data_IF_262532400557
#
_entry.id   IF_262532400557
#
_cell.length_a   1.000
_cell.length_b   1.000
_cell.length_c   1.000
_cell.angle_alpha   90.00
_cell.angle_beta   90.00
_cell.angle_gamma   90.00
#
_symmetry.space_group_name_H-M   'P 1'
#
loop_
_entity.id
_entity.type
_entity.pdbx_description
1 polymer ?
#
# COMPACT_ATOMS: atom_id res chain seq x y z
N UNK A 1 25.18 31.70 1.52
CA UNK A 1 25.30 30.22 1.06
C UNK A 1 24.25 29.64 0.33
N UNK A 2 23.79 29.40 -0.81
CA UNK A 2 22.99 29.14 -1.65
C UNK A 2 22.45 27.85 -1.00
N UNK A 3 21.23 27.41 -0.09
CA UNK A 3 20.80 26.41 0.36
C UNK A 3 20.51 25.79 -1.22
N UNK A 4 21.43 24.55 -1.72
CA UNK A 4 20.67 23.83 -3.06
C UNK A 4 19.55 23.45 -2.55
N UNK A 5 18.63 23.31 -3.23
CA UNK A 5 17.59 22.60 -3.34
C UNK A 5 17.46 21.57 -3.26
N UNK A 6 18.20 20.54 -2.68
CA UNK A 6 18.38 19.12 -3.03
C UNK A 6 16.93 18.19 -3.06
N UNK A 7 16.44 18.90 -4.26
CA UNK A 7 14.74 17.71 -4.75
C UNK A 7 14.90 16.36 -4.32
N UNK A 8 14.50 16.05 -3.28
CA UNK A 8 14.33 14.49 -2.83
C UNK A 8 13.11 13.94 -4.15
N UNK A 9 13.33 12.64 -4.18
CA UNK A 9 12.42 11.32 -4.84
C UNK A 9 12.69 10.25 -4.42
N UNK A 10 11.08 9.49 -4.62
CA UNK A 10 10.76 8.49 -4.54
C UNK A 10 11.16 7.32 -5.40
N UNK A 11 11.89 6.29 -5.28
CA UNK A 11 11.37 5.25 -6.68
C UNK A 11 10.73 4.11 -5.68
N UNK A 12 9.98 3.92 -6.74
CA UNK A 12 8.80 3.10 -6.74
C UNK A 12 9.51 1.70 -7.93
N UNK A 13 9.87 0.40 -7.46
CA UNK A 13 9.66 -0.52 -8.80
C UNK A 13 9.82 -1.98 -8.16
N UNK A 14 9.27 -2.69 -9.31
CA UNK A 14 9.88 -4.35 -8.62
C UNK A 14 10.20 -4.51 -10.28
N UNK A 15 10.78 -6.20 -10.32
CA UNK A 15 11.22 -6.84 -11.33
C UNK A 15 11.04 -8.45 -10.95
N UNK A 16 10.61 -8.77 -11.77
CA UNK A 16 10.36 -10.73 -11.37
C UNK A 16 11.22 -11.07 -12.45
N UNK A 17 12.59 -11.27 -11.67
CA UNK A 17 13.66 -12.12 -12.60
C UNK A 17 14.30 -13.29 -11.45
N UNK A 18 14.87 -14.49 -12.32
CA UNK A 18 15.25 -14.97 -11.18
C UNK A 18 16.68 -14.22 -10.85
N UNK A 19 17.06 -14.69 -9.66
CA UNK A 19 18.45 -14.17 -8.21
C UNK A 19 18.61 -15.51 -7.63
N UNK A 20 19.43 -16.22 -8.63
CA UNK A 20 20.25 -17.50 -7.77
C UNK A 20 20.71 -17.27 -6.06
N UNK A 21 21.16 -16.29 -5.92
CA UNK A 21 21.73 -16.05 -4.65
C UNK A 21 20.80 -14.71 -3.39
N UNK A 22 19.94 -15.18 -3.29
CA UNK A 22 19.32 -14.11 -3.36
C UNK A 22 19.13 -13.52 -1.99
N UNK A 23 20.13 -14.20 -0.86
CA UNK A 23 20.34 -13.51 0.47
C UNK A 23 21.83 -13.04 0.08
N UNK A 24 22.55 -13.61 -0.16
CA UNK A 24 23.95 -12.98 -0.81
C UNK A 24 23.88 -11.19 -1.43
N UNK A 25 23.11 -11.50 -2.61
CA UNK A 25 22.44 -10.59 -3.43
C UNK A 25 21.78 -9.44 -2.42
N UNK A 26 20.85 -9.84 -1.48
CA UNK A 26 20.36 -8.80 -0.79
C UNK A 26 21.61 -8.20 0.73
N UNK A 27 22.46 -8.50 0.93
CA UNK A 27 23.86 -7.81 1.39
C UNK A 27 24.37 -6.69 0.42
N UNK A 28 24.51 -7.08 -0.72
CA UNK A 28 25.50 -6.97 -1.87
C UNK A 28 24.35 -5.41 -1.73
N UNK A 29 23.50 -5.78 -2.21
CA UNK A 29 22.54 -4.43 -2.35
C UNK A 29 22.30 -3.29 -1.33
N UNK A 30 22.44 -4.20 -0.13
CA UNK A 30 22.12 -3.13 0.95
C UNK A 30 23.52 -1.95 0.74
N UNK A 31 24.21 -2.58 0.56
CA UNK A 31 25.81 -1.91 0.28
C UNK A 31 25.87 -0.75 -0.50
N UNK A 32 25.50 -1.09 -1.75
CA UNK A 32 25.52 -0.29 -2.82
C UNK A 32 23.95 0.71 -2.33
N UNK A 33 22.95 0.78 -1.80
CA UNK A 33 21.90 1.43 -1.18
C UNK A 33 22.78 2.56 -0.36
N UNK A 34 23.71 1.58 0.33
CA UNK A 34 24.40 2.21 1.27
C UNK A 34 25.44 3.41 1.21
N UNK A 35 25.86 2.98 -0.19
CA UNK A 35 27.14 3.63 -0.50
C UNK A 35 26.51 4.89 -1.41
N UNK A 36 25.02 5.08 -1.35
CA UNK A 36 24.27 6.33 -2.33
C UNK A 36 23.55 6.91 -1.64
N UNK A 37 24.08 6.97 0.17
CA UNK A 37 23.08 7.25 0.85
C UNK A 37 21.44 7.31 1.06
N UNK A 38 20.98 6.09 0.55
CA UNK A 38 19.53 6.01 0.02
C UNK A 38 19.28 5.33 1.23
N UNK A 39 17.83 5.92 1.18
CA UNK A 39 16.82 5.19 2.61
C UNK A 39 15.42 4.52 2.24
N UNK A 40 15.30 3.53 2.42
CA UNK A 40 14.07 2.63 2.10
C UNK A 40 13.72 1.72 1.93
N UNK A 41 13.27 0.71 1.72
CA UNK A 41 12.63 -0.53 1.79
C UNK A 41 12.85 -1.56 0.84
N UNK A 42 13.42 -2.96 0.80
CA UNK A 42 13.71 -3.72 -0.73
C UNK A 42 13.32 -4.77 0.13
N UNK A 43 12.84 -5.99 -0.43
CA UNK A 43 12.38 -7.09 -0.43
C UNK A 43 13.60 -7.88 -1.69
N UNK A 44 14.08 -8.81 -1.75
CA UNK A 44 14.62 -9.50 -2.44
C UNK A 44 14.48 -10.90 -2.03
N UNK A 45 13.88 -11.84 -3.60
CA UNK A 45 13.61 -13.35 -3.01
C UNK A 45 13.94 -13.86 -4.34
N UNK A 46 14.65 -15.00 -4.63
CA UNK A 46 14.70 -15.53 -5.96
C UNK A 46 13.89 -15.35 -7.20
N UNK A 47 12.71 -14.83 -7.32
CA UNK A 47 11.74 -14.22 -8.18
C UNK A 47 11.90 -12.99 -8.16
N UNK A 48 13.00 -12.17 -7.91
CA UNK A 48 13.24 -10.96 -7.83
C UNK A 48 13.42 -9.98 -6.77
N UNK A 49 13.16 -8.70 -7.42
CA UNK A 49 13.31 -7.71 -6.72
C UNK A 49 12.30 -6.88 -6.11
N UNK A 50 11.64 -6.43 -5.40
CA UNK A 50 10.46 -5.08 -5.48
C UNK A 50 11.27 -4.08 -4.14
N UNK A 51 10.83 -2.95 -4.68
CA UNK A 51 12.05 -1.54 -3.42
C UNK A 51 11.16 -0.45 -3.62
N UNK A 52 10.83 0.05 -2.40
CA UNK A 52 10.88 1.97 -2.56
C UNK A 52 11.90 2.17 -1.71
N UNK A 53 12.71 3.12 -2.59
CA UNK A 53 13.86 4.31 -1.79
C UNK A 53 13.70 5.63 -2.19
N UNK A 54 14.42 6.29 -1.56
CA UNK A 54 14.18 8.06 -1.04
C UNK A 54 15.71 8.21 -1.20
N UNK A 55 15.71 9.36 -2.20
CA UNK A 55 17.27 10.18 -1.97
C UNK A 55 16.97 11.35 -2.74
N UNK A 56 18.21 12.08 -3.14
CA UNK A 56 18.40 13.41 -3.70
C UNK A 56 18.40 12.75 -5.26
N UNK A 57 18.21 13.37 -6.21
CA UNK A 57 18.16 13.17 -7.57
C UNK A 57 19.57 12.11 -7.87
N UNK A 58 20.38 13.14 -7.86
CA UNK A 58 21.45 12.57 -7.91
C UNK A 58 21.74 11.29 -7.57
N UNK A 59 21.45 10.93 -6.37
CA UNK A 59 21.64 9.95 -5.39
C UNK A 59 20.74 8.65 -6.00
N UNK A 60 19.81 9.11 -6.51
CA UNK A 60 18.35 7.98 -7.46
C UNK A 60 19.01 7.75 -8.60
N UNK A 61 19.43 8.55 -9.88
CA UNK A 61 19.99 8.89 -10.63
C UNK A 61 21.19 7.48 -10.76
N UNK A 62 22.16 7.75 -9.79
CA UNK A 62 23.05 6.97 -9.66
C UNK A 62 22.80 5.42 -9.41
N UNK A 63 21.75 5.35 -8.27
CA UNK A 63 20.85 4.27 -8.21
C UNK A 63 20.28 3.37 -9.47
N UNK A 64 19.48 4.42 -10.38
CA UNK A 64 18.88 3.52 -11.40
C UNK A 64 19.83 3.21 -12.41
N UNK A 65 21.07 4.40 -12.27
CA UNK A 65 21.93 3.53 -13.42
C UNK A 65 22.92 2.09 -13.18
N UNK A 66 23.06 2.39 -11.53
CA UNK A 66 23.83 1.34 -11.23
C UNK A 66 22.69 -0.32 -11.52
N UNK A 67 21.39 0.05 -11.28
CA UNK A 67 20.21 -0.89 -11.34
C UNK A 67 20.53 -1.64 -12.84
N UNK A 68 20.80 -0.60 -13.99
CA UNK A 68 20.52 -0.54 -15.50
C UNK A 68 21.81 -1.12 -16.08
N UNK A 69 23.12 -1.32 -15.17
CA UNK A 69 24.21 -1.84 -15.77
C UNK A 69 24.39 -3.30 -15.54
N UNK A 70 23.08 -4.05 -14.45
CA UNK A 70 22.81 -5.39 -14.38
C UNK A 70 21.84 -5.65 -15.58
N UNK A 71 22.83 -6.81 -15.97
CA UNK A 71 21.41 -7.43 -17.18
C UNK A 71 20.06 -7.71 -16.39
N UNK A 72 20.08 -8.25 -14.95
CA UNK A 72 18.90 -8.63 -14.79
C UNK A 72 17.91 -7.62 -14.48
N UNK A 73 18.57 -6.49 -14.63
CA UNK A 73 17.45 -5.63 -14.10
C UNK A 73 17.56 -4.07 -14.71
N UNK A 74 18.37 -3.98 -16.35
CA UNK A 74 18.29 -3.28 -17.42
C UNK A 74 16.72 -2.44 -17.83
N UNK A 75 15.88 -3.26 -18.30
CA UNK A 75 14.74 -2.92 -17.97
C UNK A 75 13.73 -2.31 -17.17
N UNK A 76 14.47 -2.28 -15.74
CA UNK A 76 13.27 -2.11 -14.61
C UNK A 76 13.19 -0.42 -14.89
N UNK A 77 10.93 -0.81 -14.43
CA UNK A 77 10.42 0.52 -14.90
C UNK A 77 10.41 0.75 -13.35
N UNK A 78 11.03 2.30 -12.95
CA UNK A 78 11.27 3.36 -11.96
C UNK A 78 9.85 3.90 -12.34
N UNK A 79 8.85 4.15 -11.23
CA UNK A 79 8.37 4.86 -10.97
C UNK A 79 8.63 6.31 -10.00
N UNK A 80 8.82 7.34 -10.71
CA UNK A 80 10.03 8.68 -9.78
C UNK A 80 8.44 9.83 -9.72
N UNK A 81 8.65 9.71 -8.28
CA UNK A 81 7.96 10.32 -7.47
C UNK A 81 8.77 11.62 -6.57
N UNK A 82 8.25 12.78 -6.69
CA UNK A 82 9.25 14.15 -6.42
C UNK A 82 8.55 14.03 -4.83
N UNK A 83 9.84 14.44 -3.76
CA UNK A 83 9.75 14.68 -2.10
C UNK A 83 10.61 15.63 -1.69
N UNK A 84 9.70 15.90 -0.46
CA UNK A 84 10.30 17.35 -0.14
C UNK A 84 11.66 16.71 1.11
N UNK A 85 11.73 14.98 1.25
CA UNK A 85 12.48 14.94 1.79
C UNK A 85 12.89 13.30 1.89
N UNK A 86 13.36 12.60 2.47
CA UNK A 86 13.42 10.97 2.56
C UNK A 86 12.43 10.69 3.08
N UNK A 87 11.62 9.27 2.36
CA UNK A 87 10.34 9.12 3.07
C UNK A 87 10.23 7.92 4.07
N UNK A 88 11.36 7.63 4.13
CA UNK A 88 11.74 6.21 4.94
C UNK A 88 13.02 7.14 6.32
N UNK A 89 12.59 6.27 7.23
CA UNK A 89 13.41 6.77 8.19
C UNK A 89 15.44 5.66 8.51
N UNK A 90 14.52 4.84 7.81
CA UNK A 90 15.84 3.91 7.57
C UNK A 90 15.75 3.05 6.30
N UNK A 91 17.18 2.95 5.96
CA UNK A 91 16.88 1.48 5.05
C UNK A 91 16.82 0.22 5.81
N UNK A 92 16.36 -0.26 4.63
CA UNK A 92 16.16 -1.83 4.81
C UNK A 92 15.84 -2.70 3.99
N UNK A 93 17.08 -3.42 3.50
CA UNK A 93 16.67 -4.66 2.68
C UNK A 93 17.10 -5.52 2.95
N UNK A 94 16.04 -6.91 2.95
CA UNK A 94 15.79 -8.03 3.23
C UNK A 94 15.26 -9.00 2.42
N UNK A 95 16.31 -10.37 2.07
CA UNK A 95 15.77 -11.36 1.57
C UNK A 95 14.49 -11.90 2.36
N UNK A 96 13.41 -12.04 1.54
CA UNK A 96 12.24 -12.95 1.84
C UNK A 96 12.10 -14.31 0.56
N UNK A 97 10.82 -15.70 1.00
CA UNK A 97 10.78 -16.43 0.05
C UNK A 97 9.83 -15.88 -1.37
N UNK A 98 9.03 -14.83 -0.50
CA UNK A 98 8.41 -14.36 -1.92
C UNK A 98 8.85 -12.92 -1.92
N UNK A 99 8.67 -12.14 -3.12
CA UNK A 99 8.02 -10.64 -3.28
C UNK A 99 7.27 -9.71 -2.76
N UNK A 100 6.02 -10.83 -3.04
CA UNK A 100 4.90 -10.75 -2.20
C UNK A 100 3.93 -12.10 -1.69
N UNK A 101 4.04 -11.95 -0.72
CA UNK A 101 3.22 -13.11 0.36
C UNK A 101 1.82 -13.73 -0.66
N UNK A 102 2.26 -14.82 -1.34
CA UNK A 102 0.72 -15.24 -1.65
C UNK A 102 0.98 -16.93 -1.02
N UNK A 103 1.97 -17.24 -0.79
CA UNK A 103 1.68 -18.19 -0.05
C UNK A 103 0.80 -19.53 -0.75
N UNK A 104 0.76 -19.38 -2.23
CA UNK A 104 0.32 -20.74 -3.29
C UNK A 104 1.02 -22.26 -3.22
N UNK A 105 -0.22 -22.79 -3.26
CA UNK A 105 0.77 -24.38 -3.11
C UNK A 105 1.51 -24.81 -3.90
N UNK A 106 0.68 -24.41 -5.35
CA UNK A 106 1.21 -24.27 -6.87
C UNK A 106 1.53 -22.84 -6.92
N UNK A 107 2.90 -22.45 -6.73
CA UNK A 107 3.00 -20.97 -7.15
C UNK A 107 2.87 -20.43 -8.72
N UNK A 108 2.75 -19.16 -8.87
CA UNK A 108 2.81 -18.54 -10.41
C UNK A 108 4.00 -17.99 -10.78
N UNK A 109 4.26 -18.03 -11.90
CA UNK A 109 5.72 -17.47 -12.53
C UNK A 109 4.99 -16.37 -13.04
N UNK A 110 5.06 -14.94 -13.01
CA UNK A 110 4.61 -13.82 -13.71
C UNK A 110 5.22 -13.63 -15.08
N UNK A 111 6.51 -14.23 -15.24
CA UNK A 111 6.99 -13.86 -17.08
C UNK A 111 6.31 -15.36 -17.72
N UNK A 112 5.69 -16.19 -17.20
CA UNK A 112 5.14 -17.44 -18.13
C UNK A 112 3.53 -17.08 -18.24
N UNK A 113 2.65 -17.03 -16.67
CA UNK A 113 1.48 -16.76 -16.77
C UNK A 113 1.03 -15.27 -16.04
N UNK A 114 0.12 -14.23 -16.64
CA UNK A 114 -0.50 -13.63 -16.07
C UNK A 114 -1.68 -12.49 -16.96
N UNK A 115 -2.42 -12.49 -16.30
CA UNK A 115 -3.30 -11.29 -16.73
C UNK A 115 -2.73 -10.03 -18.19
N UNK A 116 -3.85 -9.84 -19.06
CA UNK A 116 -3.77 -8.65 -20.16
C UNK A 116 -3.33 -7.66 -19.18
N UNK A 117 -2.67 -7.17 -19.73
CA UNK A 117 -1.78 -5.43 -19.53
C UNK A 117 -3.01 -4.65 -20.09
N UNK A 118 -3.83 -3.90 -19.06
CA UNK A 118 -4.31 -2.39 -19.92
C UNK A 118 -3.27 -1.16 -19.39
N UNK A 119 -2.87 -0.46 -19.83
CA UNK A 119 -2.24 0.65 -19.99
C UNK A 119 -3.96 1.96 -18.87
N UNK A 120 -3.39 2.68 -18.61
CA UNK A 120 -4.44 3.71 -17.48
C UNK A 120 -5.38 4.14 -18.25
N UNK A 121 -5.45 4.30 -19.77
CA UNK A 121 -6.43 4.61 -20.46
C UNK A 121 -7.60 3.47 -20.86
N UNK A 122 -6.85 1.76 -21.39
CA UNK A 122 -7.91 1.19 -21.61
C UNK A 122 -8.65 0.49 -20.35
N UNK A 123 -8.10 0.97 -19.07
CA UNK A 123 -8.11 0.56 -17.68
C UNK A 123 -9.58 1.22 -17.12
N UNK A 124 -9.39 2.81 -17.33
CA UNK A 124 -10.43 3.88 -17.88
C UNK A 124 -11.49 3.40 -17.96
N UNK A 125 -11.32 3.23 -19.36
CA UNK A 125 -12.30 2.52 -20.43
C UNK A 125 -13.36 1.60 -19.84
N UNK A 126 -12.23 0.32 -19.53
CA UNK A 126 -13.26 -0.89 -19.10
C UNK A 126 -13.66 -1.35 -17.72
N UNK A 127 -12.73 0.26 -16.84
CA UNK A 127 -13.91 -0.18 -15.45
C UNK A 127 -15.06 0.35 -15.50
N UNK A 128 -15.90 0.81 -16.95
CA UNK A 128 -16.97 1.68 -16.90
C UNK A 128 -17.95 0.73 -17.32
N UNK A 129 -17.63 -0.56 -17.75
CA UNK A 129 -18.21 -1.70 -18.87
C UNK A 129 -19.19 -2.26 -17.52
N UNK A 130 -20.13 -2.41 -17.30
CA UNK A 130 -21.42 -3.05 -16.70
C UNK A 130 -21.23 -4.71 -16.42
N UNK A 131 -20.38 -5.51 -17.09
CA UNK A 131 -19.47 -6.33 -17.37
C UNK A 131 -18.03 -6.94 -16.72
N UNK A 132 -17.80 -5.97 -16.04
CA UNK A 132 -16.32 -5.77 -15.52
C UNK A 132 -16.83 -5.62 -13.95
N UNK A 133 -15.87 -6.84 -13.82
CA UNK A 133 -15.72 -6.60 -12.30
C UNK A 133 -14.14 -6.35 -11.83
N UNK A 134 -14.38 -5.07 -10.92
CA UNK A 134 -13.03 -4.59 -10.59
C UNK A 134 -12.89 -4.65 -9.06
N UNK A 135 -11.50 -5.66 -9.51
CA UNK A 135 -10.96 -6.16 -8.37
C UNK A 135 -9.67 -5.66 -7.36
N UNK A 136 -10.04 -5.17 -6.40
CA UNK A 136 -8.96 -4.51 -5.16
C UNK A 136 -8.16 -5.67 -4.65
N UNK A 137 -6.61 -5.80 -5.39
CA UNK A 137 -5.72 -6.93 -4.94
C UNK A 137 -5.12 -6.73 -3.27
N UNK A 138 -5.51 -5.68 -2.54
CA UNK A 138 -4.29 -4.83 -1.41
C UNK A 138 -5.37 -5.42 0.01
N UNK A 139 -4.91 -4.60 0.58
CA UNK A 139 -5.37 -5.18 2.25
C UNK A 139 -6.61 -4.31 2.30
N UNK A 140 -7.69 -4.57 3.65
CA UNK A 140 -8.80 -3.72 3.65
C UNK A 140 -8.30 -2.35 4.30
N UNK A 141 -7.25 -2.16 4.97
CA UNK A 141 -6.60 -0.44 5.26
C UNK A 141 -5.92 -0.11 4.17
N UNK A 142 -5.52 -0.59 3.11
CA UNK A 142 -5.42 0.26 1.87
C UNK A 142 -6.39 0.66 0.62
N UNK A 143 -7.90 -0.07 0.87
CA UNK A 143 -8.87 0.22 0.63
C UNK A 143 -9.94 1.57 1.36
N UNK A 144 -9.79 1.12 2.46
CA UNK A 144 -10.49 1.97 3.13
C UNK A 144 -10.15 3.68 3.02
N UNK A 145 -8.57 3.48 3.04
CA UNK A 145 -8.30 5.12 2.76
C UNK A 145 -8.01 5.42 1.20
N UNK A 146 -8.61 4.46 0.81
CA UNK A 146 -9.11 4.98 -1.12
C UNK A 146 -8.95 4.02 -1.99
N UNK A 147 -10.41 4.22 -2.70
CA UNK A 147 -9.68 2.98 -3.93
C UNK A 147 -10.71 3.57 -5.32
N UNK A 148 -10.84 2.55 -6.16
CA UNK A 148 -11.10 3.15 -7.32
C UNK A 148 -12.99 2.78 -6.82
N UNK A 149 -13.91 4.23 -7.83
CA UNK A 149 -15.45 3.60 -7.27
C UNK A 149 -15.84 2.53 -8.47
N UNK A 150 -16.58 1.63 -7.65
CA UNK A 150 -17.05 0.55 -7.62
C UNK A 150 -16.18 -0.85 -7.53
N UNK A 151 -14.80 -0.19 -6.98
CA UNK A 151 -14.12 -1.45 -6.66
C UNK A 151 -14.99 -2.82 -5.45
N UNK A 152 -14.98 -3.93 -5.77
CA UNK A 152 -15.15 -4.65 -4.76
C UNK A 152 -13.64 -4.79 -4.22
N UNK A 153 -14.56 -4.73 -2.81
CA UNK A 153 -13.74 -4.68 -1.36
C UNK A 153 -13.48 -6.00 -1.11
N UNK A 154 -12.43 -6.91 -1.11
CA UNK A 154 -12.47 -8.32 -0.47
C UNK A 154 -12.37 -8.41 1.14
N UNK A 155 -13.02 -9.03 1.69
CA UNK A 155 -13.15 -8.87 2.84
C UNK A 155 -11.72 -9.84 3.85
N UNK A 156 -10.70 -9.19 3.31
CA UNK A 156 -9.26 -9.82 3.83
C UNK A 156 -8.22 -8.94 4.27
N UNK A 157 -7.79 -9.34 5.61
CA UNK A 157 -6.75 -8.53 6.53
C UNK A 157 -4.96 -8.35 5.81
N UNK A 158 -4.62 -9.79 4.85
CA UNK A 158 -3.54 -10.08 3.89
C UNK A 158 -3.52 -10.29 2.65
N UNK A 159 -3.35 -9.78 1.98
CA UNK A 159 -3.10 -10.18 0.48
C UNK A 159 -3.18 -11.57 0.24
N UNK A 160 -2.61 -12.30 1.21
CA UNK A 160 -2.13 -14.32 1.02
C UNK A 160 -3.71 -14.98 1.09
N UNK A 161 -4.61 -13.99 1.89
CA UNK A 161 -5.86 -14.94 1.88
C UNK A 161 -6.86 -14.66 0.88
N UNK A 162 -6.52 -13.48 -0.44
CA UNK A 162 -7.38 -13.23 -1.28
C UNK A 162 -7.58 -14.44 -1.82
N UNK A 163 -6.56 -15.03 -2.31
CA UNK A 163 -7.19 -16.63 -3.30
C UNK A 163 -8.03 -17.33 -2.73
N UNK A 164 -8.24 -17.52 -1.48
CA UNK A 164 -9.37 -18.26 -0.75
C UNK A 164 -10.94 -17.73 -0.38
N UNK A 165 -11.05 -16.59 -0.48
CA UNK A 165 -11.44 -15.53 -0.84
C UNK A 165 -12.41 -15.24 -1.55
N UNK A 166 -11.91 -15.44 -3.18
CA UNK A 166 -12.11 -14.79 -4.09
C UNK A 166 -13.00 -16.72 -4.41
N UNK A 167 -12.41 -18.28 -4.22
CA UNK A 167 -12.99 -19.18 -4.16
C UNK A 167 -14.13 -19.52 -3.53
N UNK A 168 -14.05 -18.94 -2.62
CA UNK A 168 -15.54 -18.63 -1.33
C UNK A 168 -16.90 -17.92 -2.26
N UNK A 169 -16.07 -16.75 -3.17
CA UNK A 169 -16.87 -15.70 -3.74
C UNK A 169 -17.06 -16.01 -5.18
N UNK A 170 -16.43 -16.96 -6.18
CA UNK A 170 -16.63 -17.88 -7.25
C UNK A 170 -17.56 -16.99 -8.20
N UNK A 171 -18.81 -17.19 -7.43
CA UNK A 171 -20.08 -16.97 -8.16
C UNK A 171 -20.39 -15.13 -8.62
N UNK A 172 -19.65 -14.80 -7.38
CA UNK A 172 -19.86 -12.87 -7.97
C UNK A 172 -18.42 -12.91 -9.50
N UNK A 173 -17.87 -13.83 -10.03
CA UNK A 173 -16.94 -13.61 -10.95
C UNK A 173 -17.63 -14.12 -12.42
N UNK A 174 -18.13 -15.10 -12.49
CA UNK A 174 -18.72 -16.04 -13.27
C UNK A 174 -19.39 -15.49 -14.79
N UNK A 175 -18.40 -16.16 -15.78
CA UNK A 175 -18.95 -14.71 -16.80
C UNK A 175 -18.51 -13.33 -16.98
N UNK A 176 -18.01 -12.96 -16.15
CA UNK A 176 -17.73 -11.80 -16.08
C UNK A 176 -15.86 -11.26 -16.60
N UNK A 177 -15.70 -10.53 -16.76
CA UNK A 177 -14.11 -9.75 -16.97
C UNK A 177 -13.99 -9.70 -15.37
N UNK A 178 -12.22 -9.69 -15.02
CA UNK A 178 -11.88 -9.45 -14.18
C UNK A 178 -10.66 -8.49 -14.07
N UNK A 179 -10.60 -7.66 -13.67
CA UNK A 179 -9.85 -6.26 -13.65
C UNK A 179 -8.77 -6.11 -12.33
N UNK A 180 -8.24 -6.45 -12.13
CA UNK A 180 -7.28 -6.56 -10.71
C UNK A 180 -6.29 -5.25 -11.17
N UNK A 181 -5.84 -4.61 -9.60
CA UNK A 181 -5.27 -3.32 -9.45
C UNK A 181 -4.68 -3.39 -7.87
N UNK A 182 -3.52 -2.38 -7.71
CA UNK A 182 -2.63 -2.48 -6.64
C UNK A 182 -2.03 -1.61 -6.67
N UNK A 183 -0.95 -0.77 -5.83
CA UNK A 183 0.05 0.25 -5.71
C UNK A 183 0.42 0.61 -6.78
N UNK A 184 1.30 -0.76 -7.06
CA UNK A 184 2.27 -0.53 -8.05
C UNK A 184 2.39 -1.21 -8.92
N UNK A 185 1.50 -2.48 -8.78
CA UNK A 185 1.18 -3.24 -9.67
C UNK A 185 1.84 -5.45 -9.48
N UNK A 186 2.78 -5.16 -8.73
CA UNK A 186 3.76 -6.32 -8.09
C UNK A 186 2.64 -7.00 -7.79
N UNK A 187 1.52 -6.84 -7.44
CA UNK A 187 0.83 -7.88 -6.38
C UNK A 187 -0.21 -8.72 -7.62
N UNK A 188 -0.36 -7.55 -8.50
CA UNK A 188 -0.98 -8.26 -9.64
C UNK A 188 -0.85 -9.38 -10.54
N UNK A 189 0.69 -9.03 -10.86
CA UNK A 189 1.23 -10.00 -11.92
C UNK A 189 1.09 -11.15 -11.62
N UNK A 190 1.59 -11.69 -10.33
CA UNK A 190 0.98 -13.35 -9.98
C UNK A 190 -0.52 -13.47 -9.42
N UNK A 191 -1.22 -12.50 -8.60
CA UNK A 191 -2.68 -12.84 -8.59
C UNK A 191 -3.57 -12.86 -10.02
N UNK A 192 -3.06 -12.41 -11.15
CA UNK A 192 -3.80 -12.22 -11.99
C UNK A 192 -3.62 -13.47 -12.97
N UNK A 193 -2.14 -14.04 -12.74
CA UNK A 193 -1.93 -15.10 -12.97
C UNK A 193 -2.61 -16.05 -12.53
N UNK A 194 -2.82 -16.12 -11.57
CA UNK A 194 -3.61 -17.29 -10.50
C UNK A 194 -4.91 -17.56 -10.61
N UNK A 195 -5.44 -16.20 -11.19
CA UNK A 195 -6.87 -16.20 -11.61
C UNK A 195 -7.09 -17.23 -12.96
N UNK A 196 -6.07 -16.90 -13.65
CA UNK A 196 -6.22 -17.79 -14.46
C UNK A 196 -6.23 -19.35 -14.70
N UNK A 197 -4.99 -19.66 -13.40
CA UNK A 197 -5.16 -20.81 -13.56
C UNK A 197 -6.08 -21.34 -12.88
N UNK A 198 -7.12 -20.54 -12.02
CA UNK A 198 -8.24 -21.43 -11.37
C UNK A 198 -9.20 -21.45 -12.29
N UNK A 199 -9.46 -21.05 -13.60
CA UNK A 199 -10.37 -21.11 -14.24
C UNK A 199 -10.97 -19.90 -14.72
N UNK A 200 -11.03 -18.84 -14.63
CA UNK A 200 -11.33 -17.40 -14.88
C UNK A 200 -10.44 -16.84 -16.51
N UNK A 201 -11.31 -16.91 -17.22
CA UNK A 201 -11.06 -16.74 -19.01
C UNK A 201 -10.62 -15.38 -18.73
N UNK A 202 -11.37 -14.28 -19.06
CA UNK A 202 -10.85 -13.01 -19.44
C UNK A 202 -10.77 -12.46 -17.85
N UNK A 203 -9.20 -12.53 -17.54
CA UNK A 203 -8.49 -11.55 -16.73
C UNK A 203 -7.80 -10.42 -17.20
N UNK A 204 -7.38 -9.28 -16.69
CA UNK A 204 -6.84 -8.47 -16.77
C UNK A 204 -6.31 -7.75 -15.81
N UNK A 205 -5.35 -6.71 -15.62
CA UNK A 205 -4.66 -5.93 -14.64
C UNK A 205 -4.28 -4.66 -15.39
N UNK A 206 -4.28 -3.29 -14.19
CA UNK A 206 -3.55 -2.13 -14.01
C UNK A 206 -2.34 -2.30 -14.25
N UNK A 207 -1.87 -1.96 -15.36
CA UNK A 207 -0.15 -2.22 -15.69
C UNK A 207 0.59 -0.84 -15.13
N UNK A 208 1.51 -0.99 -14.16
CA UNK A 208 2.18 -0.41 -13.67
C UNK A 208 1.49 0.37 -12.04
N UNK A 209 -0.30 -0.44 -11.72
CA UNK A 209 -0.72 0.16 -10.51
C UNK A 209 -1.54 1.37 -10.80
N UNK A 210 -1.70 1.68 -9.15
CA UNK A 210 -2.56 2.92 -9.03
C UNK A 210 -1.49 3.92 -9.24
N UNK A 211 -0.34 3.99 -8.46
CA UNK A 211 0.70 5.08 -8.90
C UNK A 211 1.04 5.60 -10.76
N UNK A 212 1.24 4.54 -11.20
CA UNK A 212 1.16 4.85 -12.93
C UNK A 212 0.13 5.78 -13.16
N UNK A 213 -1.34 4.85 -13.13
CA UNK A 213 -2.29 6.12 -13.16
C UNK A 213 -2.58 6.69 -12.56
N UNK A 214 -2.17 7.37 -11.57
CA UNK A 214 -2.59 9.04 -11.23
C UNK A 214 -1.14 9.61 -11.75
N UNK A 215 0.02 9.09 -12.52
CA UNK A 215 0.76 9.90 -13.11
C UNK A 215 0.18 10.36 -14.17
N UNK A 216 -0.54 9.24 -15.04
CA UNK A 216 -0.89 9.33 -16.23
C UNK A 216 -1.37 10.69 -17.01
N UNK A 217 -1.08 11.43 -17.78
CA UNK A 217 -1.65 12.97 -18.37
C UNK A 217 -2.66 12.28 -18.96
N UNK A 218 -3.59 11.51 -19.60
CA UNK A 218 -4.68 11.72 -20.05
C UNK A 218 -5.81 11.23 -19.08
N UNK A 219 -5.38 10.14 -18.58
CA UNK A 219 -6.52 10.15 -16.72
C UNK A 219 -6.38 10.65 -16.05
N UNK A 220 -5.33 10.93 -15.25
CA UNK A 220 -4.80 11.99 -14.19
C UNK A 220 -5.73 11.74 -13.10
N UNK A 221 -5.58 10.10 -12.57
CA UNK A 221 -6.57 9.80 -11.46
C UNK A 221 -7.50 10.33 -11.71
N UNK A 222 -8.67 9.90 -11.95
CA UNK A 222 -10.25 9.84 -12.64
C UNK A 222 -10.60 8.69 -11.72
N UNK A 223 -11.40 8.40 -11.47
CA UNK A 223 -12.22 7.55 -10.79
C UNK A 223 -11.72 6.88 -8.99
N UNK A 224 -10.56 7.28 -9.15
CA UNK A 224 -10.22 7.17 -7.94
C UNK A 224 -10.39 8.00 -6.53
N UNK A 225 -10.84 7.49 -5.60
CA UNK A 225 -11.39 7.95 -4.33
C UNK A 225 -10.53 7.98 -3.44
N UNK A 226 -10.43 9.05 -2.76
CA UNK A 226 -9.70 9.23 -1.11
C UNK A 226 -7.72 8.90 -1.45
N UNK A 227 -7.11 8.93 -0.55
CA UNK A 227 -5.44 8.69 -0.91
C UNK A 227 -5.27 7.42 -1.23
N UNK A 228 -4.42 7.37 -1.93
CA UNK A 228 -3.38 5.55 -1.84
C UNK A 228 -2.54 5.90 -0.72
N UNK A 229 -2.82 4.34 -0.12
CA UNK A 229 -2.14 4.12 0.94
C UNK A 229 -0.63 3.71 0.86
N UNK A 230 0.44 3.82 0.66
CA UNK A 230 2.45 3.66 0.90
C UNK A 230 2.81 3.47 1.95
N UNK A 231 3.61 2.73 1.57
CA UNK A 231 4.38 2.13 2.71
C UNK A 231 5.86 2.29 3.35
N UNK A 232 4.99 3.44 3.49
CA UNK A 232 6.66 4.56 4.03
C UNK A 232 5.72 5.79 4.54
N UNK A 233 6.41 6.93 5.18
CA UNK A 233 6.13 7.35 6.11
C UNK A 233 5.31 8.76 5.92
N UNK A 234 5.10 8.60 4.39
CA UNK A 234 3.76 9.19 3.92
C UNK A 234 2.40 9.17 4.16
N UNK A 235 2.25 7.94 4.50
CA UNK A 235 1.45 6.79 4.69
C UNK A 235 -0.20 6.99 3.70
N UNK A 236 0.05 8.14 3.14
CA UNK A 236 -1.34 8.35 2.34
C UNK A 236 -1.09 9.57 1.21
N UNK A 237 -0.91 9.00 0.13
CA UNK A 237 -0.74 10.35 -1.15
C UNK A 237 -1.71 10.72 -2.17
N UNK A 238 -1.95 11.39 -2.57
CA UNK A 238 -3.05 12.13 -3.83
C UNK A 238 -2.87 11.14 -5.16
N UNK A 239 -3.83 10.85 -5.78
CA UNK A 239 -3.84 10.31 -6.95
C UNK A 239 -4.58 10.99 -8.15
N UNK A 240 -5.85 11.32 -7.56
CA UNK A 240 -6.60 12.19 -8.49
C UNK A 240 -6.28 13.66 -8.43
N UNK A 241 -6.11 14.07 -9.65
CA UNK A 241 -5.49 15.21 -9.76
C UNK A 241 -6.82 16.25 -10.50
N UNK A 242 -8.27 15.80 -10.74
CA UNK A 242 -9.07 16.49 -10.68
C UNK A 242 -10.08 16.65 -9.64
N UNK A 243 -10.55 15.60 -8.54
CA UNK A 243 -11.07 15.72 -7.83
C UNK A 243 -10.66 15.06 -6.64
N UNK A 244 -11.12 15.75 -5.36
CA UNK A 244 -10.45 14.66 -3.88
C UNK A 244 -12.07 14.08 -3.37
N UNK A 245 -12.24 13.50 -3.31
CA UNK A 245 -13.68 12.63 -2.17
C UNK A 245 -13.00 11.62 -1.24
N UNK A 246 -13.59 12.20 0.32
CA UNK A 246 -13.35 11.17 1.22
C UNK A 246 -13.75 10.17 1.58
N UNK A 247 -13.34 8.89 1.20
CA UNK A 247 -14.22 7.63 1.60
C UNK A 247 -13.64 7.02 2.88
N UNK A 248 -12.49 7.91 3.33
CA UNK A 248 -12.17 7.28 4.83
C UNK A 248 -13.03 7.58 5.65
N UNK A 249 -13.17 6.38 6.62
CA UNK A 249 -14.84 6.92 7.82
C UNK A 249 -13.79 6.85 9.10
N UNK A 250 -13.87 7.77 10.21
CA UNK A 250 -13.35 7.74 11.49
C UNK A 250 -14.31 6.76 12.12
N UNK A 251 -13.15 6.07 12.47
CA UNK A 251 -13.67 4.85 13.25
C UNK A 251 -14.37 5.07 14.66
N UNK A 252 -15.14 6.02 15.08
CA UNK A 252 -15.76 6.72 15.84
C UNK A 252 -16.61 7.44 15.44
N UNK A 253 -16.92 8.00 14.65
CA UNK A 253 -18.16 9.22 14.59
C UNK A 253 -18.47 8.55 13.41
N UNK A 254 -17.98 7.89 11.99
CA UNK A 254 -18.07 7.31 11.06
C UNK A 254 -17.87 8.63 9.92
N UNK A 255 -17.54 9.68 10.45
CA UNK A 255 -17.56 10.88 9.54
C UNK A 255 -16.04 11.01 8.47
N UNK A 256 -16.08 11.44 7.39
CA UNK A 256 -15.32 11.54 7.01
C UNK A 256 -13.67 11.55 7.12
N UNK A 257 -12.61 10.94 7.33
CA UNK A 257 -11.49 10.64 7.66
C UNK A 257 -10.11 9.86 7.28
N UNK A 258 -9.19 10.97 6.63
CA UNK A 258 -7.59 9.71 5.98
C UNK A 258 -6.49 10.11 6.58
N UNK A 259 -7.46 9.91 7.94
CA UNK A 259 -5.95 9.96 9.05
C UNK A 259 -5.51 8.91 9.67
N UNK A 260 -4.41 8.39 9.40
CA UNK A 260 -4.45 6.64 9.87
C UNK A 260 -3.37 6.75 11.35
N UNK A 261 -4.30 6.28 12.80
CA UNK A 261 -3.16 5.84 13.74
C UNK A 261 -2.93 4.52 14.15
N UNK A 262 -2.27 4.72 14.99
CA UNK A 262 -1.90 2.88 15.60
C UNK A 262 -2.45 3.01 16.62
N UNK A 263 -3.24 2.11 17.12
CA UNK A 263 -3.76 1.88 18.83
C UNK A 263 -2.46 2.25 20.22
N UNK A 264 -3.12 2.74 21.25
CA UNK A 264 -1.85 3.65 21.66
C UNK A 264 -1.68 2.28 22.56
N UNK A 265 -2.00 1.42 22.78
CA UNK A 265 -2.22 0.23 23.38
C UNK A 265 -0.86 -0.56 23.16
N UNK A 266 0.51 -0.64 23.60
CA UNK A 266 1.20 -1.29 23.16
C UNK A 266 1.24 -2.83 22.59
N UNK A 267 0.62 -3.34 22.87
CA UNK A 267 0.08 -4.85 22.53
C UNK A 267 -0.83 -4.96 21.39
N UNK A 268 -1.89 -3.39 20.97
CA UNK A 268 -3.07 -3.61 20.29
C UNK A 268 -2.28 -3.47 18.80
N UNK A 269 -1.85 -2.34 18.57
CA UNK A 269 -1.35 -1.75 17.32
C UNK A 269 -2.45 -1.47 16.31
N UNK A 270 -3.57 -1.71 16.43
CA UNK A 270 -4.53 -1.73 15.37
C UNK A 270 -4.82 -0.50 14.75
N UNK A 271 -4.59 -0.68 13.44
CA UNK A 271 -4.70 0.91 12.88
C UNK A 271 -5.99 1.12 12.40
N UNK A 272 -6.40 2.79 12.85
CA UNK A 272 -7.51 2.92 12.15
C UNK A 272 -7.43 4.31 12.05
N UNK A 273 -8.88 4.74 11.16
CA UNK A 273 -8.84 6.33 10.81
C UNK A 273 -9.17 6.71 11.62
N UNK A 274 -8.72 8.36 12.52
CA UNK A 274 -8.95 8.77 13.28
C UNK A 274 -8.72 10.29 13.37
N UNK A 275 -9.63 10.81 13.40
CA UNK A 275 -9.22 12.36 13.47
C UNK A 275 -8.47 13.09 15.16
N UNK A 276 -7.83 13.95 14.98
CA UNK A 276 -7.33 14.15 15.68
C UNK A 276 -8.15 14.32 17.18
N UNK A 277 -9.68 15.08 17.23
CA UNK A 277 -10.62 15.34 18.20
C UNK A 277 -10.38 13.91 18.50
N UNK A 278 -10.47 12.64 17.89
CA UNK A 278 -11.39 11.31 18.42
C UNK A 278 -10.43 10.42 19.12
N UNK A 279 -8.84 10.97 18.35
CA UNK A 279 -7.84 10.45 18.72
C UNK A 279 -7.60 10.85 20.56
N UNK A 280 -7.69 12.46 20.49
CA UNK A 280 -7.58 13.03 22.00
C UNK A 280 -8.49 12.16 22.92
N UNK A 281 -10.10 12.51 22.24
CA UNK A 281 -10.92 12.01 23.21
C UNK A 281 -10.69 10.37 23.96
N UNK A 282 -10.48 9.64 22.64
CA UNK A 282 -10.32 8.08 22.68
C UNK A 282 -8.64 7.74 23.24
N UNK A 283 -8.03 8.58 23.77
CA UNK A 283 -6.48 8.85 24.42
C UNK A 283 -6.23 7.33 22.61
N UNK A 284 -6.06 7.77 21.53
CA UNK A 284 -6.15 7.25 20.28
C UNK A 284 -6.09 5.22 20.76
N UNK A 285 -7.31 5.31 21.43
CA UNK A 285 -7.61 3.69 21.52
C UNK A 285 -8.72 2.96 21.48
N UNK A 286 -8.70 1.86 19.98
CA UNK A 286 -9.97 1.15 19.81
C UNK A 286 -10.86 0.72 20.24
N UNK A 287 -10.93 0.22 21.48
CA UNK A 287 -11.23 -0.16 22.32
C UNK A 287 -11.49 0.53 24.30
N UNK A 288 -12.60 -0.25 25.11
CA UNK A 288 -12.60 0.26 26.33
C UNK A 288 -11.09 0.06 26.61
N UNK A 289 -10.77 -1.39 26.71
CA UNK A 289 -9.37 -2.14 27.30
C UNK A 289 -8.11 -1.10 27.03
N UNK A 290 -8.08 -1.20 25.55
CA UNK A 290 -6.81 -0.51 25.14
C UNK A 290 -6.83 0.92 25.95
N UNK A 291 -7.60 1.85 25.68
CA UNK A 291 -7.78 3.03 26.53
C UNK A 291 -7.10 3.14 28.17
N UNK A 292 -7.61 1.79 28.89
CA UNK A 292 -7.64 1.79 30.42
C UNK A 292 -5.91 0.73 30.33
N UNK A 293 -5.22 0.61 29.72
CA UNK A 293 -4.23 0.15 29.19
C UNK A 293 -2.85 1.00 30.61
N UNK A 294 -2.28 0.27 31.45
CA UNK A 294 -1.67 1.19 32.33
C UNK A 294 -0.63 1.52 30.99
N UNK A 295 0.49 1.15 30.03
CA UNK A 295 0.93 1.38 29.70
C UNK A 295 0.45 2.05 28.32
N UNK A 296 -0.28 2.84 28.48
CA UNK A 296 -0.86 3.52 26.98
C UNK A 296 -0.03 4.04 26.34
N UNK A 297 0.51 4.57 25.11
CA UNK A 297 1.23 5.10 24.73
C UNK A 297 1.11 6.67 24.71
N UNK A 298 -0.44 7.21 24.16
CA UNK A 298 -0.96 8.33 23.87
C UNK A 298 -0.82 9.08 25.59
N UNK A 299 -1.46 8.38 26.47
CA UNK A 299 -1.53 9.15 28.26
C UNK A 299 0.55 9.32 28.13
N UNK A 300 1.13 8.38 28.43
CA UNK A 300 2.75 8.48 28.06
C UNK A 300 3.38 10.01 27.38
N UNK A 301 3.16 9.89 26.06
CA UNK A 301 3.38 10.84 25.39
C UNK A 301 2.89 12.48 25.56
N UNK A 302 1.55 12.26 26.15
CA UNK A 302 0.94 13.77 26.27
C UNK A 302 1.07 13.86 27.40
N UNK A 303 1.90 12.86 28.71
CA UNK A 303 1.97 13.33 30.23
C UNK A 303 0.46 13.38 31.22
N UNK A 304 -0.84 13.06 30.54
CA UNK A 304 -2.29 13.03 30.91
C UNK A 304 -1.88 12.46 32.70
N UNK A 305 -2.31 13.16 33.42
CA UNK A 305 -2.45 13.06 34.66
C UNK A 305 -3.99 11.56 34.70
N UNK A 306 -4.12 11.42 35.83
CA UNK A 306 -5.12 9.96 36.38
C UNK A 306 -6.47 10.68 36.43
N UNK A 307 -6.95 12.13 36.67
CA UNK A 307 -7.62 12.92 37.11
C UNK A 307 -8.27 13.33 35.17
N UNK A 308 -7.35 13.78 34.53
CA UNK A 308 -7.76 13.91 33.03
C UNK A 308 -7.54 12.57 32.11
N UNK A 309 -7.59 11.78 32.33
CA UNK A 309 -7.76 10.29 32.03
C UNK A 309 -9.09 9.63 32.47
N UNK A 310 -9.47 9.84 34.06
CA UNK A 310 -10.65 9.51 33.96
C UNK A 310 -12.10 10.60 33.62
N UNK A 311 -11.42 12.04 33.75
CA UNK A 311 -12.47 12.69 33.12
C UNK A 311 -12.88 12.30 31.27
N UNK A 312 -11.50 12.50 30.71
CA UNK A 312 -11.74 11.71 29.41
C UNK A 312 -12.78 10.35 29.20
N UNK A 313 -12.21 9.39 30.40
CA UNK A 313 -13.04 7.84 30.42
C UNK A 313 -15.03 8.07 30.58
N UNK A 314 -15.20 9.15 31.39
CA UNK A 314 -16.04 9.34 31.93
C UNK A 314 -16.92 10.12 30.83
N UNK A 315 -17.05 10.88 29.83
CA UNK A 315 -17.17 11.72 29.00
C UNK A 315 -17.58 10.30 27.67
N UNK A 316 -16.89 9.40 27.48
CA UNK A 316 -17.09 8.59 26.77
C UNK A 316 -17.95 7.74 27.46
N UNK A 317 -18.32 7.16 28.76
CA UNK A 317 -19.06 6.67 28.88
C UNK A 317 -20.82 7.01 29.10
N UNK A 318 -20.46 8.17 29.35
CA UNK A 318 -21.82 8.98 28.98
C UNK A 318 -22.51 8.95 27.76
N UNK A 319 -22.08 9.40 26.69
CA UNK A 319 -22.22 8.88 25.22
C UNK A 319 -22.74 8.25 25.35
N UNK A 320 -21.98 6.42 25.31
CA UNK A 320 -22.38 5.45 25.28
C UNK A 320 -23.73 4.92 25.71
N UNK A 321 -23.99 5.21 27.24
CA UNK A 321 -25.33 5.22 27.25
C UNK A 321 -26.55 5.86 26.92
N UNK A 322 -26.09 7.05 25.91
CA UNK A 322 -27.28 8.16 25.25
C UNK A 322 -27.40 7.51 23.96
N UNK A 323 -26.55 6.64 23.22
CA UNK A 323 -26.67 5.80 22.24
C UNK A 323 -27.34 4.31 22.33
N UNK A 324 -27.62 4.00 23.48
CA UNK A 324 -28.41 2.77 23.48
C UNK A 324 -29.58 2.95 23.52
#
# INVERSE_FOLDING_TARGET
MTTENNQYRVLLYYKYVEIENPEEYAKEHKELCRSLDLLGRILIAREGINGTVSGTIEQTDAYMEAMKNDSRFADTVFKIEEAEGHAFKKLKVRYRPELVTLRLEDDVNPNEITGKYLSPKEFFEQIQEEDTILLDARNDYEFDLGHFKGAVRPDIENFRDLPDWVRENKHMFEGKKIITYCTGGIRCEKFSGWLLKEGFEDVAQLHGGIVTYGQDPEVQGELWDGQLYVFDERIGVPVNRKEHVVVGRDYFSGEPCERYVNCANPFCNKKILCSEENEHKHMRSCSHECRTHPNNRYIVEHNLTEEEVAERLAVIEKETVTAE
#
